data_IF_269152241505
#
_entry.id   IF_269152241505
#
_cell.length_a   1.000
_cell.length_b   1.000
_cell.length_c   1.000
_cell.angle_alpha   90.00
_cell.angle_beta   90.00
_cell.angle_gamma   90.00
#
_symmetry.space_group_name_H-M   'P 1'
#
loop_
_entity.id
_entity.type
_entity.pdbx_description
1 polymer ?
#
# COMPACT_ATOMS: atom_id res chain seq x y z
N UNK A 1 -22.34 -8.41 15.16
CA UNK A 1 -20.73 -9.00 14.37
C UNK A 1 -19.91 -7.70 14.25
N UNK A 2 -19.30 -6.75 14.34
CA UNK A 2 -18.56 -5.61 14.02
C UNK A 2 -17.75 -5.80 13.03
N UNK A 3 -18.50 -5.38 11.31
CA UNK A 3 -17.48 -6.08 10.26
C UNK A 3 -16.51 -4.66 10.50
N UNK A 4 -16.46 -3.51 11.35
CA UNK A 4 -15.53 -2.41 10.77
C UNK A 4 -14.24 -2.55 11.28
N UNK A 5 -14.03 -3.86 12.36
CA UNK A 5 -12.52 -3.62 12.55
C UNK A 5 -11.52 -4.41 11.64
N UNK A 6 -11.99 -5.60 10.70
CA UNK A 6 -10.89 -5.56 10.03
C UNK A 6 -10.98 -4.74 8.80
N UNK A 7 -12.30 -3.85 8.08
CA UNK A 7 -12.13 -2.90 7.51
C UNK A 7 -10.73 -1.85 7.95
N UNK A 8 -11.00 -1.29 8.79
CA UNK A 8 -9.80 -0.27 9.63
C UNK A 8 -8.49 -0.82 9.34
N UNK A 9 -7.97 -2.21 9.66
CA UNK A 9 -7.17 -2.80 10.05
C UNK A 9 -6.61 -3.11 7.85
N UNK A 10 -7.33 -3.12 7.18
CA UNK A 10 -7.33 -3.09 5.78
C UNK A 10 -6.59 -1.49 5.38
N UNK A 11 -7.31 -0.88 6.04
CA UNK A 11 -7.07 0.92 5.51
C UNK A 11 -5.85 1.43 5.89
N UNK A 12 -5.49 0.95 7.18
CA UNK A 12 -4.36 1.35 7.77
C UNK A 12 -3.24 0.76 7.22
N UNK A 13 -3.38 -0.78 6.56
CA UNK A 13 -2.33 -1.67 5.65
C UNK A 13 -2.06 -0.48 4.79
N UNK A 14 -2.76 -0.05 3.77
CA UNK A 14 -2.89 0.38 2.74
C UNK A 14 -1.93 1.73 2.91
N UNK A 15 -2.48 2.72 4.00
CA UNK A 15 -2.03 3.87 4.57
C UNK A 15 -0.23 3.97 4.56
N UNK A 16 -0.17 2.37 5.24
CA UNK A 16 1.59 2.06 5.56
C UNK A 16 2.21 2.20 4.58
N UNK A 17 1.44 1.22 3.46
CA UNK A 17 2.09 0.59 2.27
C UNK A 17 2.03 1.94 1.26
N UNK A 18 1.60 2.88 1.33
CA UNK A 18 2.00 3.98 0.53
C UNK A 18 2.33 5.08 1.34
N UNK A 19 2.85 4.85 2.55
CA UNK A 19 3.75 5.60 3.00
C UNK A 19 5.11 5.12 2.72
N UNK A 20 5.71 4.03 2.79
CA UNK A 20 6.87 3.32 1.91
C UNK A 20 6.84 3.79 0.53
N UNK A 21 6.24 3.46 -0.11
CA UNK A 21 6.26 3.90 -1.63
C UNK A 21 6.89 5.51 -1.39
N UNK A 22 5.99 6.49 -1.00
CA UNK A 22 6.36 7.73 -0.17
C UNK A 22 7.72 7.84 -0.15
N UNK A 23 8.49 7.10 0.84
CA UNK A 23 9.19 7.17 1.39
C UNK A 23 10.93 6.74 0.50
N UNK A 24 10.47 5.56 -0.70
CA UNK A 24 11.37 5.39 -1.13
C UNK A 24 11.48 6.64 -2.45
N UNK A 25 10.46 7.11 -2.84
CA UNK A 25 10.87 7.95 -3.77
C UNK A 25 11.48 9.10 -3.30
N UNK A 26 10.78 9.66 -1.90
CA UNK A 26 11.85 11.08 -1.82
C UNK A 26 13.56 9.87 -1.43
N UNK A 27 13.76 8.82 -0.70
CA UNK A 27 15.20 8.70 -0.92
C UNK A 27 15.69 8.61 -2.12
N UNK A 28 15.15 8.06 -3.33
CA UNK A 28 15.70 8.01 -4.55
C UNK A 28 16.23 8.98 -5.52
N UNK A 29 15.67 10.08 -4.67
CA UNK A 29 16.06 11.75 -5.87
C UNK A 29 15.50 11.97 -6.48
N UNK A 30 14.13 11.60 -7.05
CA UNK A 30 13.31 11.43 -8.23
C UNK A 30 13.74 9.93 -9.40
N UNK A 31 14.39 9.31 -9.29
CA UNK A 31 14.23 8.22 -10.11
C UNK A 31 14.67 6.60 -9.45
N UNK A 32 14.13 5.92 -9.94
CA UNK A 32 14.47 4.76 -8.86
C UNK A 32 15.29 3.49 -9.58
N UNK A 33 16.34 3.13 -9.16
CA UNK A 33 17.56 1.80 -9.48
C UNK A 33 16.77 1.15 -9.87
N UNK A 34 17.17 -0.10 -10.70
CA UNK A 34 16.38 -1.55 -10.96
C UNK A 34 15.88 -2.13 -9.50
N UNK A 35 17.01 -1.79 -9.11
CA UNK A 35 16.45 -2.95 -6.91
C UNK A 35 15.30 -1.90 -6.57
N UNK A 36 15.49 -0.61 -6.75
CA UNK A 36 14.60 -0.03 -6.03
C UNK A 36 12.49 -0.10 -6.97
N UNK A 37 13.32 -0.09 -8.19
CA UNK A 37 11.82 -0.34 -9.06
C UNK A 37 11.11 -1.79 -8.76
N UNK A 38 11.99 -2.46 -8.23
CA UNK A 38 11.55 -3.80 -7.58
C UNK A 38 10.89 -4.27 -6.52
N UNK A 39 11.52 -2.77 -5.41
CA UNK A 39 10.57 -2.75 -4.38
C UNK A 39 9.17 -2.13 -4.57
N UNK A 40 9.35 -1.17 -5.28
CA UNK A 40 8.28 -0.19 -5.53
C UNK A 40 7.37 -1.42 -5.87
N UNK A 41 7.24 -1.76 -6.88
CA UNK A 41 6.04 -2.71 -7.67
C UNK A 41 5.92 -3.74 -6.52
N UNK A 42 6.10 -4.16 -5.70
CA UNK A 42 5.97 -5.56 -5.16
C UNK A 42 5.07 -4.37 -3.82
N UNK A 43 5.72 -3.49 -3.39
CA UNK A 43 4.66 -2.41 -2.65
C UNK A 43 3.30 -1.85 -3.12
N UNK A 44 3.38 -1.43 -4.71
CA UNK A 44 2.50 -1.23 -5.46
C UNK A 44 1.40 -2.18 -5.21
N UNK A 45 1.67 -3.73 -5.67
CA UNK A 45 0.77 -4.85 -5.73
C UNK A 45 0.42 -4.95 -4.11
N UNK A 46 1.13 -4.89 -3.01
CA UNK A 46 0.62 -5.08 -1.92
C UNK A 46 -0.32 -4.30 -1.68
N UNK A 47 -0.31 -2.90 -1.77
CA UNK A 47 -1.16 -1.68 -1.35
C UNK A 47 -2.43 -1.58 -2.59
N UNK A 48 -2.36 -2.16 -3.53
CA UNK A 48 -3.59 -2.45 -4.43
C UNK A 48 -4.12 -4.00 -3.51
N UNK A 49 -3.48 -5.16 -3.36
CA UNK A 49 -4.31 -5.60 -2.35
C UNK A 49 -5.35 -4.99 -0.58
N UNK A 50 -4.36 -4.06 -0.39
CA UNK A 50 -5.08 -3.85 0.97
C UNK A 50 -6.19 -3.18 0.57
N UNK A 51 -5.92 -2.01 -0.44
CA UNK A 51 -7.02 -1.63 -0.93
C UNK A 51 -8.24 -2.33 -1.15
N UNK A 52 -8.19 -3.28 -2.31
CA UNK A 52 -9.31 -4.25 -2.87
C UNK A 52 -9.90 -4.96 -1.48
N UNK A 53 -9.10 -5.29 -0.39
CA UNK A 53 -9.50 -5.97 0.71
C UNK A 53 -10.26 -5.17 1.62
N UNK A 54 -10.47 -3.63 1.50
CA UNK A 54 -11.14 -3.02 2.34
C UNK A 54 -12.32 -2.26 1.39
N UNK A 55 -12.52 -2.53 0.40
CA UNK A 55 -13.47 -2.10 -0.34
C UNK A 55 -14.30 -3.24 -0.57
N UNK A 56 -13.97 -4.55 -0.26
CA UNK A 56 -15.41 -5.79 -0.44
C UNK A 56 -16.14 -5.90 0.34
N UNK A 57 -16.67 -4.24 1.13
CA UNK A 57 -17.98 -4.33 1.83
C UNK A 57 -18.56 -3.05 1.53
N UNK A 58 -18.30 -2.52 0.39
CA UNK A 58 -19.00 -1.53 -0.48
C UNK A 58 -19.77 -1.60 -1.83
N UNK A 59 -20.70 -2.70 -1.34
CA UNK A 59 -21.81 -3.06 -2.46
C UNK A 59 -22.98 -3.33 -2.33
#
# INVERSE_FOLDING_TARGET
>A
MFPDSMALGSVRSAAELNEQIRALWLRSGGSLTAQERAEYELLVVKWAAAIRSGVTEAA
#
